data_IF_861563596017
#
_entry.id   IF_861563596017
#
_cell.length_a   1.000
_cell.length_b   1.000
_cell.length_c   1.000
_cell.angle_alpha   90.00
_cell.angle_beta   90.00
_cell.angle_gamma   90.00
#
_symmetry.space_group_name_H-M   'P 1'
#
loop_
_entity.id
_entity.type
_entity.pdbx_description
1 polymer ?
#
# COMPACT_ATOMS: atom_id res chain seq x y z
N UNK A 1 1.18 -10.37 35.93
CA UNK A 1 0.82 -9.80 34.87
C UNK A 1 1.98 -11.10 33.89
N UNK A 2 1.46 -11.56 32.58
CA UNK A 2 2.43 -12.54 32.06
C UNK A 2 2.89 -12.07 31.17
N UNK A 3 4.40 -11.80 30.74
CA UNK A 3 5.64 -11.78 30.18
C UNK A 3 5.29 -12.17 28.70
N UNK A 4 4.05 -13.28 28.40
CA UNK A 4 4.04 -13.88 26.83
C UNK A 4 2.56 -12.70 26.58
N UNK A 5 1.96 -12.60 27.10
CA UNK A 5 1.37 -11.43 26.66
C UNK A 5 1.99 -9.83 25.78
N UNK A 6 2.56 -9.41 26.39
CA UNK A 6 3.17 -8.56 25.98
C UNK A 6 4.12 -8.48 24.46
N UNK A 7 4.44 -10.12 24.87
CA UNK A 7 5.23 -10.60 23.51
C UNK A 7 4.43 -10.78 22.56
N UNK A 8 3.58 -11.06 22.35
CA UNK A 8 2.51 -11.54 21.61
C UNK A 8 2.20 -9.96 20.59
N UNK A 9 1.65 -9.34 21.18
CA UNK A 9 1.34 -8.03 21.11
C UNK A 9 2.09 -7.29 20.14
N UNK A 10 3.16 -7.08 20.90
CA UNK A 10 4.50 -6.48 20.07
C UNK A 10 5.02 -7.16 18.99
N UNK A 11 4.80 -8.98 19.08
CA UNK A 11 4.98 -9.41 17.69
C UNK A 11 3.93 -8.96 16.59
N UNK A 12 2.81 -8.87 16.89
CA UNK A 12 1.68 -8.56 15.87
C UNK A 12 1.82 -7.06 15.27
N UNK A 13 2.20 -5.59 16.24
CA UNK A 13 2.80 -4.75 15.87
C UNK A 13 4.04 -4.56 15.01
N UNK A 14 4.89 -5.45 15.24
CA UNK A 14 5.97 -5.26 14.61
C UNK A 14 5.50 -5.97 12.92
N UNK A 15 5.00 -6.96 12.85
CA UNK A 15 4.29 -7.21 11.71
C UNK A 15 3.64 -6.27 10.71
N UNK A 16 2.26 -5.62 11.56
CA UNK A 16 1.43 -4.74 11.43
C UNK A 16 2.61 -3.57 10.58
N UNK A 17 3.82 -2.65 11.57
CA UNK A 17 4.32 -2.00 11.18
C UNK A 17 5.21 -2.58 9.80
N UNK A 18 5.99 -3.59 10.05
CA UNK A 18 6.28 -3.81 8.34
C UNK A 18 5.53 -4.02 7.37
N UNK A 19 4.67 -4.96 7.43
CA UNK A 19 3.02 -4.66 6.08
C UNK A 19 2.71 -3.41 6.13
N UNK A 20 2.96 -2.34 6.83
CA UNK A 20 2.77 -0.57 6.64
C UNK A 20 3.71 -0.49 5.96
N UNK A 21 4.69 -0.32 6.47
CA UNK A 21 5.97 0.02 5.70
C UNK A 21 6.53 -0.02 3.74
N UNK A 22 5.70 -1.64 3.75
CA UNK A 22 5.82 -2.28 2.50
C UNK A 22 4.48 -1.94 2.03
N UNK A 23 3.59 -1.31 2.05
CA UNK A 23 2.39 -0.63 1.72
C UNK A 23 2.68 0.71 1.32
N UNK A 24 3.33 1.69 2.16
CA UNK A 24 3.49 3.07 1.67
C UNK A 24 4.22 3.18 0.90
N UNK A 25 5.72 2.44 0.26
CA UNK A 25 6.88 2.26 -0.42
C UNK A 25 6.11 1.96 -1.64
N UNK A 26 5.21 0.88 -1.72
CA UNK A 26 4.50 0.76 -2.89
C UNK A 26 3.57 2.02 -3.25
N UNK A 27 2.46 2.52 -2.32
CA UNK A 27 2.21 3.63 -2.81
C UNK A 27 2.76 4.87 -3.29
N UNK A 28 3.63 4.91 -2.75
CA UNK A 28 4.29 6.23 -3.01
C UNK A 28 4.98 6.03 -4.84
N UNK A 29 5.21 4.67 -5.07
CA UNK A 29 6.14 3.89 -6.38
C UNK A 29 4.13 4.06 -7.10
N UNK A 30 3.12 3.64 -6.72
CA UNK A 30 2.17 3.91 -7.77
C UNK A 30 2.19 4.96 -8.29
N UNK A 31 2.02 6.28 -7.14
CA UNK A 31 1.73 8.00 -7.42
C UNK A 31 2.52 7.97 -8.66
N UNK A 32 3.69 7.34 -8.99
CA UNK A 32 4.65 7.72 -9.57
C UNK A 32 4.94 7.22 -11.28
N UNK A 33 3.93 6.36 -11.25
CA UNK A 33 3.67 5.41 -12.46
C UNK A 33 2.17 5.48 -12.69
N UNK A 34 1.39 5.83 -12.45
CA UNK A 34 0.00 5.81 -12.49
C UNK A 34 -0.69 7.09 -13.18
N UNK A 35 0.05 8.26 -13.09
CA UNK A 35 -0.84 9.44 -13.55
C UNK A 35 -1.76 9.73 -12.87
N UNK A 36 -2.46 10.05 -14.12
CA UNK A 36 -4.12 10.28 -12.99
C UNK A 36 -5.51 9.34 -13.79
N UNK A 37 -4.92 7.97 -13.63
CA UNK A 37 -5.72 6.62 -14.26
C UNK A 37 -7.02 6.97 -12.58
N UNK A 38 -7.89 6.76 -12.81
CA UNK A 38 -9.26 6.19 -12.01
C UNK A 38 -8.86 4.79 -11.16
N UNK A 39 -8.72 3.73 -11.54
CA UNK A 39 -8.59 2.56 -11.20
C UNK A 39 -6.99 2.87 -9.93
N UNK A 40 -6.27 3.64 -10.17
CA UNK A 40 -5.18 4.00 -8.89
C UNK A 40 -5.98 5.03 -7.91
N UNK A 41 -6.56 5.49 -8.47
CA UNK A 41 -7.29 6.51 -7.19
C UNK A 41 -8.26 5.60 -6.42
N UNK A 42 -9.03 4.66 -7.12
CA UNK A 42 -9.98 3.97 -5.95
C UNK A 42 -8.58 3.14 -4.98
N UNK A 43 -7.72 2.67 -5.67
CA UNK A 43 -6.59 1.94 -4.83
C UNK A 43 -5.90 2.59 -3.84
N UNK A 44 -5.25 3.54 -4.14
CA UNK A 44 -4.61 4.40 -3.45
C UNK A 44 -5.72 5.09 -2.14
N UNK A 45 -7.15 5.53 -2.55
CA UNK A 45 -7.62 5.77 -1.21
C UNK A 45 -8.20 5.03 -0.16
N UNK A 46 -8.30 3.37 -0.83
CA UNK A 46 -8.17 2.00 -0.09
C UNK A 46 -6.89 2.11 0.94
N UNK A 47 -5.62 2.55 0.48
CA UNK A 47 -4.75 2.36 1.01
C UNK A 47 -4.12 3.24 1.98
N UNK A 48 -4.27 4.77 1.75
CA UNK A 48 -4.77 5.54 2.53
C UNK A 48 -5.44 5.51 3.85
N UNK A 49 -6.81 5.28 3.59
CA UNK A 49 -7.64 4.29 4.95
C UNK A 49 -6.80 3.41 5.53
N UNK A 50 -6.13 2.50 5.44
CA UNK A 50 -5.30 1.35 6.06
C UNK A 50 -3.61 2.28 6.78
N UNK A 51 -3.42 3.20 5.88
CA UNK A 51 -2.31 3.76 6.63
C UNK A 51 -2.60 4.57 7.68
N UNK A 52 -4.03 5.26 7.73
CA UNK A 52 -4.44 6.12 8.40
C UNK A 52 -4.68 5.51 10.08
N UNK A 53 -5.10 4.10 9.54
CA UNK A 53 -5.58 3.12 10.64
C UNK A 53 -4.75 2.52 11.53
N UNK A 54 -3.20 2.50 10.65
CA UNK A 54 -1.97 2.00 11.15
C UNK A 54 -1.29 3.22 12.21
N UNK A 55 -1.31 4.77 11.79
CA UNK A 55 -1.20 6.08 12.25
C UNK A 55 -1.86 5.94 13.48
N UNK A 56 -2.81 5.30 13.78
CA UNK A 56 -3.74 5.65 14.74
C UNK A 56 -3.90 4.49 16.01
N UNK A 57 -3.04 3.44 15.21
CA UNK A 57 -2.42 2.28 16.48
C UNK A 57 -1.03 2.54 17.05
N UNK A 58 -0.45 3.36 16.04
CA UNK A 58 0.66 3.70 16.48
C UNK A 58 1.01 4.75 17.95
N UNK A 59 -0.61 5.98 17.18
CA UNK A 59 -0.59 6.55 18.15
C UNK A 59 -1.37 6.25 19.66
N UNK A 60 -2.23 5.33 20.02
CA UNK A 60 -2.59 4.31 20.82
C UNK A 60 -1.36 3.70 21.55
N UNK A 61 -0.03 3.56 20.82
CA UNK A 61 0.66 2.61 21.33
C UNK A 61 1.64 3.66 22.04
N UNK A 62 2.11 4.64 21.43
CA UNK A 62 3.12 5.73 21.84
C UNK A 62 2.30 6.47 23.22
N UNK A 63 1.36 6.51 23.40
CA UNK A 63 0.38 6.92 24.50
C UNK A 63 -0.17 6.17 25.75
N UNK A 64 0.44 4.59 25.28
CA UNK A 64 -0.03 3.82 26.15
C UNK A 64 1.14 3.44 27.45
N UNK A 65 0.90 3.94 28.83
CA UNK A 65 1.66 3.47 29.75
C UNK A 65 2.09 1.90 29.81
N UNK A 66 1.66 1.15 29.42
CA UNK A 66 1.97 -0.18 29.48
C UNK A 66 1.09 -1.21 28.05
N UNK A 67 1.76 -1.74 27.66
CA UNK A 67 1.23 -2.56 26.08
C UNK A 67 0.71 -3.79 27.02
N UNK A 68 -0.44 -4.14 27.08
CA UNK A 68 -1.27 -5.50 27.61
C UNK A 68 -1.78 -6.17 26.65
N UNK A 69 -2.66 -6.71 26.43
CA UNK A 69 -3.30 -8.20 25.95
C UNK A 69 -4.29 -7.52 25.22
N UNK A 70 -4.71 -5.87 25.19
CA UNK A 70 -5.72 -5.27 24.47
C UNK A 70 -5.30 -3.48 24.31
N UNK A 71 -5.33 -2.82 22.93
CA UNK A 71 -5.22 -1.57 23.29
C UNK A 71 -6.81 -1.21 23.24
N UNK A 72 -6.90 0.00 23.77
CA UNK A 72 -7.64 0.79 23.11
C UNK A 72 -7.89 1.56 21.82
N UNK A 73 -8.06 1.43 21.31
CA UNK A 73 -8.33 1.97 19.70
C UNK A 73 -9.52 2.98 19.88
N UNK A 74 -9.40 4.06 19.08
CA UNK A 74 -10.11 5.04 18.92
C UNK A 74 -10.79 4.65 17.16
N UNK A 75 -11.50 4.77 16.74
CA UNK A 75 -11.86 4.46 15.75
C UNK A 75 -12.44 5.97 14.47
N UNK A 76 -12.34 6.41 13.40
CA UNK A 76 -12.69 7.15 12.87
C UNK A 76 -14.06 8.02 13.40
N UNK A 77 -15.01 7.16 13.54
CA UNK A 77 -15.95 7.84 13.81
C UNK A 77 -16.29 8.15 15.23
N UNK A 78 -15.29 7.70 16.29
CA UNK A 78 -15.23 8.01 17.77
C UNK A 78 -15.52 7.29 18.55
N UNK A 79 -15.41 5.85 18.32
CA UNK A 79 -15.92 4.69 18.90
C UNK A 79 -14.75 4.09 19.37
N UNK A 80 -14.49 3.94 20.06
CA UNK A 80 -13.02 2.86 21.50
C UNK A 80 -13.33 1.80 21.19
N UNK A 81 -12.36 0.83 20.70
CA UNK A 81 -12.32 -0.74 20.67
C UNK A 81 -11.61 -1.34 21.15
N UNK A 82 -11.61 -2.58 21.68
CA UNK A 82 -10.72 -3.54 22.27
C UNK A 82 -9.49 -3.98 21.15
N UNK A 83 -8.67 -3.80 21.10
CA UNK A 83 -7.39 -4.48 19.55
C UNK A 83 -6.78 -5.05 20.37
N UNK A 84 -7.06 -6.62 20.15
CA UNK A 84 -5.79 -7.70 21.06
C UNK A 84 -4.87 -8.23 19.42
N UNK A 85 -3.91 -8.73 19.77
CA UNK A 85 -2.96 -9.44 18.99
C UNK A 85 -3.64 -9.83 17.31
N UNK A 86 -4.58 -10.38 17.22
CA UNK A 86 -5.36 -10.91 16.26
C UNK A 86 -6.27 -10.13 15.12
N UNK A 87 -6.61 -8.68 16.14
CA UNK A 87 -6.66 -7.51 15.31
C UNK A 87 -5.79 -6.75 14.30
N UNK A 88 -4.58 -6.56 15.29
CA UNK A 88 -3.28 -6.34 14.36
C UNK A 88 -3.17 -7.00 13.42
N UNK A 89 -2.98 -8.67 13.56
CA UNK A 89 -3.25 -9.32 12.32
C UNK A 89 -3.88 -9.57 11.42
N UNK A 90 -4.98 -9.20 11.64
CA UNK A 90 -6.55 -8.83 10.13
C UNK A 90 -5.77 -7.55 9.79
N UNK A 91 -5.84 -6.57 10.36
CA UNK A 91 -5.00 -5.06 9.84
C UNK A 91 -3.75 -5.52 8.77
N UNK A 92 -2.80 -6.12 9.32
CA UNK A 92 -1.87 -6.55 8.72
C UNK A 92 -1.70 -7.42 7.44
N UNK A 93 -2.67 -8.60 7.76
CA UNK A 93 -3.09 -9.30 6.61
C UNK A 93 -4.17 -8.12 5.72
N UNK A 94 -4.73 -7.41 5.52
CA UNK A 94 -5.45 -6.01 4.94
C UNK A 94 -4.38 -5.65 3.95
N UNK A 95 -3.61 -5.11 4.54
CA UNK A 95 -2.54 -4.33 4.09
C UNK A 95 -1.52 -5.27 2.95
N UNK A 96 -1.12 -6.40 3.59
CA UNK A 96 -0.46 -7.12 2.67
C UNK A 96 -1.33 -7.34 1.30
N UNK A 97 -2.83 -7.58 1.44
CA UNK A 97 -3.91 -7.82 0.32
C UNK A 97 -3.68 -6.90 -0.48
N UNK A 98 -3.54 -5.75 -0.13
CA UNK A 98 -4.06 -4.40 -1.00
C UNK A 98 -2.23 -3.85 -1.27
N UNK A 99 -1.45 -4.44 -0.88
CA UNK A 99 0.08 -5.05 -0.99
C UNK A 99 -0.28 -5.44 -2.71
N UNK A 100 -0.32 -6.57 -2.57
CA UNK A 100 -0.57 -7.46 -3.50
C UNK A 100 -1.25 -7.22 -4.88
N UNK A 101 -2.00 -6.43 -4.12
CA UNK A 101 -3.27 -5.57 -5.29
C UNK A 101 -2.45 -4.41 -6.76
N UNK A 102 -1.43 -4.04 -5.90
CA UNK A 102 -1.06 -2.80 -6.34
C UNK A 102 0.34 -3.75 -6.89
N UNK A 103 0.77 -4.55 -6.53
CA UNK A 103 1.84 -5.43 -7.36
C UNK A 103 1.75 -6.08 -9.00
N UNK A 104 0.31 -6.61 -8.53
CA UNK A 104 -0.69 -7.21 -9.60
C UNK A 104 -0.95 -6.19 -10.80
N UNK A 105 -1.25 -5.16 -10.51
CA UNK A 105 -1.41 -3.50 -10.88
C UNK A 105 -0.20 -3.19 -11.68
N UNK A 106 0.91 -3.81 -11.39
CA UNK A 106 2.22 -3.00 -12.10
C UNK A 106 3.14 -1.80 -11.34
N UNK A 107 3.05 -1.47 -9.83
CA UNK A 107 3.17 -0.36 -9.23
C UNK A 107 4.62 -1.19 -8.19
N UNK A 108 4.91 -1.70 -8.45
CA UNK A 108 5.82 -2.27 -7.99
C UNK A 108 7.67 -2.79 -8.67
N UNK A 109 7.19 -2.19 -10.08
CA UNK A 109 8.49 -2.84 -10.90
C UNK A 109 8.15 -2.33 -12.31
N UNK A 110 8.92 -1.30 -13.31
CA UNK A 110 9.16 -1.50 -14.59
C UNK A 110 10.58 -1.37 -14.98
N UNK A 111 11.55 -1.73 -14.10
CA UNK A 111 12.68 -1.44 -14.05
C UNK A 111 13.72 -2.86 -14.81
N UNK A 112 12.54 -4.28 -14.07
CA UNK A 112 13.11 -5.29 -14.64
C UNK A 112 12.19 -5.66 -16.16
N UNK A 113 11.25 -4.89 -16.22
CA UNK A 113 10.56 -4.68 -17.65
C UNK A 113 11.55 -4.19 -18.48
N UNK A 114 12.16 -3.32 -18.66
CA UNK A 114 12.96 -2.19 -19.57
C UNK A 114 14.51 -3.29 -19.63
N UNK A 115 14.98 -3.79 -18.32
CA UNK A 115 16.50 -4.16 -18.50
C UNK A 115 16.21 -5.72 -19.69
N UNK A 116 15.39 -6.20 -19.94
CA UNK A 116 15.30 -7.36 -21.47
C UNK A 116 14.66 -6.42 -22.59
N UNK A 117 13.81 -5.48 -22.52
CA UNK A 117 13.04 -4.95 -23.88
C UNK A 117 14.59 -4.36 -24.20
N UNK A 118 15.31 -4.92 -24.84
CA UNK A 118 16.30 -4.11 -25.85
C UNK A 118 15.48 -4.60 -27.36
N UNK A 119 14.83 -3.45 -27.95
CA UNK A 119 14.12 -3.43 -29.11
C UNK A 119 13.65 -1.71 -29.29
N UNK A 120 13.92 -0.85 -29.28
CA UNK A 120 14.57 0.13 -30.12
C UNK A 120 15.94 -0.25 -30.97
N UNK A 121 15.69 0.17 -32.03
CA UNK A 121 14.51 0.97 -33.00
C UNK A 121 14.68 0.59 -34.12
N UNK A 122 12.96 0.93 -35.02
CA UNK A 122 13.27 1.21 -36.35
C UNK A 122 12.69 2.19 -36.42
N UNK A 123 13.11 3.24 -36.94
CA UNK A 123 12.40 4.48 -37.69
C UNK A 123 11.87 3.71 -39.03
N UNK A 124 11.03 3.30 -39.07
CA UNK A 124 10.34 3.06 -40.70
C UNK A 124 9.53 4.63 -41.12
N UNK A 125 10.62 5.78 -41.92
CA UNK A 125 10.10 5.40 -43.03
C UNK A 125 8.73 5.32 -43.72
N UNK A 126 8.38 6.99 -43.88
CA UNK A 126 6.95 7.91 -44.65
C UNK A 126 5.78 6.97 -45.08
N UNK A 127 4.92 7.23 -44.81
CA UNK A 127 4.08 7.41 -46.10
C UNK A 127 3.24 9.03 -46.11
N UNK A 128 3.94 9.49 -47.04
CA UNK A 128 3.39 11.12 -47.13
C UNK A 128 1.88 10.49 -47.97
N UNK A 129 1.18 10.88 -47.64
CA UNK A 129 -0.49 10.61 -48.32
C UNK A 129 -0.18 11.90 -49.59
N UNK A 130 -0.22 11.73 -50.84
CA UNK A 130 -0.18 12.76 -51.81
C UNK A 130 -1.61 13.43 -51.65
N UNK A 131 -1.44 15.10 -51.71
CA UNK A 131 -2.41 15.79 -52.13
C UNK A 131 -2.78 15.98 -53.28
N UNK A 132 -3.92 15.96 -54.40
CA UNK A 132 -3.81 16.49 -55.11
C UNK A 132 -3.35 15.77 -56.56
N UNK A 133 -4.52 15.39 -57.20
CA UNK A 133 -4.78 16.15 -58.93
C UNK A 133 -6.16 16.07 -59.32
N UNK A 134 -6.64 17.08 -59.87
CA UNK A 134 -8.32 17.12 -60.34
C UNK A 134 -8.16 16.62 -61.89
N UNK A 135 -8.98 15.85 -62.15
CA UNK A 135 -9.85 16.14 -63.97
C UNK A 135 -10.98 16.61 -64.30
#
# INVERSE_FOLDING_TARGET
MSPRADRTMMCAYGNLAVAALQLEALRDRGELVAGADDEFSGWAQSVGQALEHFERIQLTLMHADQITNTLPLQLGNGATVPADAAYLDRISARMRKLRQIGVLRGYADTIHARVGGASAPAARSESVVPLAAAS
#
